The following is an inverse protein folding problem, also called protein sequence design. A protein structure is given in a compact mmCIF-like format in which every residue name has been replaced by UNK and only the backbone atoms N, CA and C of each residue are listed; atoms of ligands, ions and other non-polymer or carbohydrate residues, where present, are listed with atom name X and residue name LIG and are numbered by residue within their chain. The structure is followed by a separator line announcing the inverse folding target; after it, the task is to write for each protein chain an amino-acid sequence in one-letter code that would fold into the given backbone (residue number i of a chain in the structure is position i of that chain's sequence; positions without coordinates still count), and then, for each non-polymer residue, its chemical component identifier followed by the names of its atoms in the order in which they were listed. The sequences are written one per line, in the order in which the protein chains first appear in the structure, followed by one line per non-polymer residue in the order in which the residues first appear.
data_IF_411048535890
#
_entry.id   IF_411048535890
#
_cell.length_a   1.000
_cell.length_b   1.000
_cell.length_c   1.000
_cell.angle_alpha   90.00
_cell.angle_beta   90.00
_cell.angle_gamma   90.00
#
_symmetry.space_group_name_H-M   'P 1'
#
loop_
_entity.id
_entity.type
_entity.pdbx_description
1 polymer ?
#
# COMPACT_ATOMS: atom_id res chain seq x y z
N UNK A 1 -0.09 -7.91 -32.08
CA UNK A 1 -1.09 -7.33 -32.85
C UNK A 1 -2.44 -8.28 -33.22
N UNK A 2 -3.33 -7.97 -32.02
CA UNK A 2 -4.39 -8.41 -32.53
C UNK A 2 -5.37 -7.75 -33.84
N UNK A 3 -5.66 -8.82 -34.88
CA UNK A 3 -6.36 -8.54 -35.81
C UNK A 3 -7.90 -8.41 -35.67
N UNK A 4 -8.09 -8.06 -34.57
CA UNK A 4 -9.75 -8.72 -34.29
C UNK A 4 -9.90 -6.61 -34.32
N UNK A 5 -9.36 -5.96 -34.17
CA UNK A 5 -9.86 -3.94 -33.74
C UNK A 5 -9.89 -3.71 -35.44
N UNK A 6 -9.32 -4.30 -36.28
CA UNK A 6 -9.27 -3.73 -37.74
C UNK A 6 -11.27 -3.50 -38.07
N UNK A 7 -11.52 -2.30 -38.38
CA UNK A 7 -12.95 -2.37 -38.87
C UNK A 7 -14.21 -2.48 -38.26
N UNK A 8 -13.71 -2.13 -36.62
CA UNK A 8 -15.26 -1.39 -35.88
C UNK A 8 -15.35 0.11 -36.30
N UNK A 9 -16.45 0.49 -36.87
CA UNK A 9 -17.01 1.62 -37.15
C UNK A 9 -17.12 2.64 -35.60
N UNK A 10 -16.62 1.75 -34.82
CA UNK A 10 -16.66 2.93 -33.56
C UNK A 10 -15.44 2.16 -32.62
N UNK A 11 -14.05 2.63 -32.77
CA UNK A 11 -12.94 1.94 -32.13
C UNK A 11 -13.01 2.56 -30.74
N UNK A 12 -12.70 1.98 -29.76
CA UNK A 12 -12.35 2.28 -28.32
C UNK A 12 -11.43 3.31 -28.29
N UNK A 13 -12.25 4.23 -27.43
CA UNK A 13 -10.99 5.58 -27.09
C UNK A 13 -9.84 5.01 -26.53
N UNK A 14 -9.42 4.05 -26.26
CA UNK A 14 -7.71 3.71 -26.06
C UNK A 14 -7.17 2.88 -27.03
N UNK A 15 -7.90 2.90 -27.81
CA UNK A 15 -7.24 2.17 -29.36
C UNK A 15 -6.55 3.20 -29.96
N UNK A 16 -5.46 3.03 -30.90
CA UNK A 16 -4.64 3.87 -32.04
C UNK A 16 -6.02 4.37 -32.59
N UNK A 17 -6.38 3.80 -33.40
CA UNK A 17 -7.57 4.35 -34.35
C UNK A 17 -8.44 5.29 -33.54
N UNK A 18 -9.19 4.99 -32.32
CA UNK A 18 -9.80 5.97 -31.71
C UNK A 18 -9.09 7.59 -31.07
N UNK A 19 -7.96 7.48 -30.61
CA UNK A 19 -7.07 8.57 -30.48
C UNK A 19 -6.98 9.37 -31.74
N UNK A 20 -6.78 8.63 -32.76
CA UNK A 20 -6.57 9.49 -34.11
C UNK A 20 -7.60 10.02 -34.84
N UNK A 21 -9.16 9.12 -34.26
CA UNK A 21 -10.00 10.11 -34.51
C UNK A 21 -10.95 11.05 -33.46
N UNK A 22 -10.23 11.43 -32.65
CA UNK A 22 -10.55 12.11 -31.43
C UNK A 22 -10.27 13.92 -32.30
N UNK A 23 -11.41 13.99 -32.51
CA UNK A 23 -11.62 15.52 -32.72
C UNK A 23 -11.49 16.62 -31.71
N UNK A 24 -10.68 17.57 -31.95
CA UNK A 24 -10.59 18.63 -30.60
C UNK A 24 -11.32 19.37 -30.41
N UNK A 25 -12.89 18.84 -30.01
CA UNK A 25 -14.20 19.85 -29.42
C UNK A 25 -14.14 19.67 -28.18
N UNK A 26 -13.28 19.25 -27.27
CA UNK A 26 -13.85 19.36 -26.14
C UNK A 26 -12.71 20.24 -25.02
N UNK A 27 -13.02 20.73 -24.39
CA UNK A 27 -12.10 21.83 -23.15
C UNK A 27 -10.42 21.48 -23.22
N UNK A 28 -9.63 22.14 -23.17
CA UNK A 28 -8.50 21.87 -23.31
C UNK A 28 -7.71 22.02 -21.45
N UNK A 29 -9.17 22.35 -20.59
CA UNK A 29 -9.00 22.85 -19.49
C UNK A 29 -8.81 21.56 -18.29
N UNK A 30 -9.38 20.93 -18.92
CA UNK A 30 -10.02 19.34 -18.38
C UNK A 30 -9.35 18.22 -18.39
N UNK A 31 -8.37 17.85 -19.30
CA UNK A 31 -7.68 16.79 -19.47
C UNK A 31 -6.41 17.41 -19.75
N UNK A 32 -5.46 16.98 -18.75
CA UNK A 32 -4.31 16.80 -19.31
C UNK A 32 -3.60 15.68 -19.46
N UNK A 33 -3.66 15.70 -21.19
CA UNK A 33 -2.66 14.22 -21.68
C UNK A 33 -1.54 14.49 -21.27
N UNK A 34 -0.62 13.98 -20.94
CA UNK A 34 0.46 13.80 -20.84
C UNK A 34 0.90 12.39 -21.16
N UNK A 35 0.31 12.08 -21.94
CA UNK A 35 0.50 10.95 -22.95
C UNK A 35 1.46 11.16 -23.68
N UNK A 36 3.26 10.56 -22.88
CA UNK A 36 4.05 9.64 -24.18
C UNK A 36 4.25 8.82 -25.06
N UNK A 37 4.40 9.14 -26.48
CA UNK A 37 3.96 8.23 -27.58
C UNK A 37 5.27 7.11 -27.31
N UNK A 38 4.66 5.87 -27.19
CA UNK A 38 5.59 4.74 -27.04
C UNK A 38 6.09 4.28 -28.23
N UNK A 39 5.95 4.61 -28.99
CA UNK A 39 6.56 4.64 -30.94
C UNK A 39 7.17 4.08 -31.52
N UNK A 40 8.42 4.60 -30.56
CA UNK A 40 9.73 4.44 -30.09
C UNK A 40 10.37 3.41 -29.77
N UNK A 41 9.19 2.88 -28.82
CA UNK A 41 9.46 1.30 -28.02
C UNK A 41 9.27 0.27 -28.72
N UNK A 42 8.03 0.57 -29.71
CA UNK A 42 7.50 -0.84 -30.32
C UNK A 42 8.59 -0.67 -31.66
N UNK A 43 9.00 0.06 -32.38
CA UNK A 43 10.11 0.22 -33.29
C UNK A 43 11.09 -0.43 -32.64
N UNK A 44 11.75 -0.31 -31.87
CA UNK A 44 13.05 -0.79 -30.99
C UNK A 44 13.04 -2.23 -30.11
N UNK A 45 11.69 -3.39 -30.33
CA UNK A 45 11.12 -3.94 -29.70
C UNK A 45 12.10 -5.37 -30.20
N UNK A 46 12.48 -5.69 -31.29
CA UNK A 46 12.98 -6.56 -31.72
C UNK A 46 14.56 -6.12 -31.48
N UNK A 47 15.33 -5.07 -31.46
CA UNK A 47 16.69 -5.14 -30.95
C UNK A 47 16.61 -5.61 -29.70
N UNK A 48 16.43 -4.98 -28.69
CA UNK A 48 16.27 -5.37 -27.15
C UNK A 48 16.06 -7.19 -26.79
N UNK A 49 14.46 -7.47 -27.78
CA UNK A 49 14.57 -8.91 -27.63
C UNK A 49 15.92 -9.85 -27.96
N UNK A 50 16.86 -9.15 -29.27
CA UNK A 50 17.59 -9.71 -29.47
C UNK A 50 19.11 -9.59 -28.43
N UNK A 51 19.16 -8.88 -27.58
CA UNK A 51 20.45 -8.53 -27.17
C UNK A 51 20.28 -9.36 -25.62
N UNK A 52 18.47 -9.23 -25.16
CA UNK A 52 18.08 -9.77 -24.18
C UNK A 52 18.52 -11.59 -24.35
N UNK A 53 18.24 -12.23 -25.78
CA UNK A 53 18.23 -13.43 -25.87
C UNK A 53 19.76 -13.66 -26.17
N UNK A 54 20.50 -13.16 -26.76
CA UNK A 54 21.65 -13.32 -26.97
C UNK A 54 22.78 -13.13 -26.00
N UNK A 55 21.92 -12.62 -25.07
CA UNK A 55 22.99 -13.38 -23.59
C UNK A 55 21.99 -14.95 -23.13
N UNK A 56 22.30 -15.92 -24.12
CA UNK A 56 22.31 -17.13 -23.38
C UNK A 56 22.49 -18.02 -22.66
N UNK A 57 22.84 -16.65 -21.21
CA UNK A 57 22.87 -16.58 -19.59
C UNK A 57 22.16 -16.48 -19.05
N UNK A 58 21.05 -15.09 -19.24
CA UNK A 58 19.94 -14.84 -18.66
C UNK A 58 19.43 -16.02 -18.07
N UNK A 59 19.28 -16.60 -16.75
CA UNK A 59 18.68 -17.79 -16.64
C UNK A 59 16.86 -17.27 -16.25
N UNK A 60 16.12 -18.32 -17.01
CA UNK A 60 14.37 -17.77 -16.62
C UNK A 60 15.11 -17.35 -15.26
N UNK A 61 14.24 -16.34 -14.91
CA UNK A 61 14.20 -16.04 -13.65
C UNK A 61 12.91 -16.18 -13.27
N UNK A 62 12.65 -17.26 -12.40
CA UNK A 62 11.76 -17.77 -11.84
C UNK A 62 11.32 -17.00 -10.80
N UNK A 63 10.35 -17.16 -10.06
CA UNK A 63 9.76 -16.45 -8.57
C UNK A 63 10.36 -17.62 -7.85
N UNK A 64 10.86 -16.87 -7.31
CA UNK A 64 12.03 -17.61 -5.89
C UNK A 64 11.12 -18.03 -5.42
N UNK A 65 10.86 -19.41 -4.57
CA UNK A 65 10.20 -19.96 -4.12
C UNK A 65 9.43 -19.67 -2.58
N UNK A 66 8.64 -18.90 -2.89
CA UNK A 66 7.98 -18.31 -1.59
C UNK A 66 7.55 -16.74 -1.53
N UNK A 67 7.79 -15.99 -2.76
CA UNK A 67 8.18 -14.62 -3.23
C UNK A 67 6.98 -15.07 -4.40
N UNK A 68 5.71 -14.04 -4.23
CA UNK A 68 4.23 -13.77 -5.07
C UNK A 68 4.83 -13.02 -5.92
N UNK A 69 4.94 -13.20 -7.23
CA UNK A 69 5.19 -11.96 -8.50
C UNK A 69 3.30 -11.45 -8.95
N UNK A 70 3.29 -10.74 -8.86
CA UNK A 70 1.96 -9.89 -9.53
C UNK A 70 2.61 -9.16 -11.07
N UNK A 71 2.44 -9.56 -12.15
CA UNK A 71 2.46 -9.14 -13.42
C UNK A 71 2.15 -7.98 -13.64
N UNK A 72 2.58 -6.71 -13.97
CA UNK A 72 1.96 -5.59 -14.41
C UNK A 72 1.44 -6.13 -15.72
N UNK A 73 2.06 -6.52 -17.03
CA UNK A 73 1.62 -7.14 -18.17
C UNK A 73 0.43 -7.63 -18.04
N UNK A 74 0.57 -8.61 -17.46
CA UNK A 74 -0.76 -9.56 -17.59
C UNK A 74 -1.78 -9.59 -16.64
N UNK A 75 -1.25 -8.33 -15.39
CA UNK A 75 -2.41 -8.05 -14.55
C UNK A 75 -2.93 -9.10 -13.55
N UNK A 76 -1.93 -10.23 -13.40
CA UNK A 76 -2.26 -11.19 -12.13
C UNK A 76 -1.56 -11.64 -11.70
N UNK A 77 -1.33 -12.51 -11.02
CA UNK A 77 -0.15 -13.83 -10.10
C UNK A 77 0.20 -14.59 -11.08
N UNK A 78 1.71 -14.23 -11.55
CA UNK A 78 2.40 -15.40 -12.59
C UNK A 78 2.65 -16.30 -11.39
N UNK A 79 2.06 -17.65 -12.10
CA UNK A 79 2.08 -19.20 -11.45
C UNK A 79 3.48 -19.81 -11.15
N UNK A 80 3.82 -20.64 -10.27
CA UNK A 80 5.49 -21.27 -10.07
C UNK A 80 6.17 -21.92 -11.09
N UNK A 81 5.21 -21.79 -12.13
CA UNK A 81 5.58 -22.61 -13.64
C UNK A 81 5.93 -21.31 -14.69
N UNK A 82 5.29 -20.19 -14.01
CA UNK A 82 5.42 -18.73 -14.72
C UNK A 82 6.87 -18.13 -15.83
N UNK A 83 7.04 -18.09 -16.75
CA UNK A 83 8.73 -17.96 -17.17
C UNK A 83 8.25 -16.29 -17.34
N UNK A 84 9.55 -15.66 -16.82
CA UNK A 84 10.10 -14.21 -17.12
C UNK A 84 10.91 -14.44 -17.78
N UNK A 85 10.82 -14.78 -19.10
CA UNK A 85 12.10 -15.01 -20.47
C UNK A 85 11.91 -14.14 -21.11
N UNK A 86 12.79 -14.06 -22.69
CA UNK A 86 13.33 -12.32 -22.84
C UNK A 86 11.85 -11.89 -24.03
N UNK A 87 11.02 -13.03 -24.66
CA UNK A 87 9.67 -12.85 -24.93
C UNK A 87 8.48 -12.11 -23.29
N UNK A 88 9.13 -12.37 -22.81
CA UNK A 88 7.96 -12.16 -21.46
C UNK A 88 8.37 -10.65 -21.62
N UNK A 89 9.52 -10.27 -21.26
CA UNK A 89 10.21 -8.62 -21.19
C UNK A 89 9.93 -7.79 -22.60
N UNK A 90 10.04 -8.03 -23.78
CA UNK A 90 9.77 -7.52 -25.30
C UNK A 90 8.21 -7.23 -24.75
N UNK A 91 7.64 -8.68 -23.99
CA UNK A 91 5.52 -8.05 -24.02
C UNK A 91 5.45 -6.91 -23.05
N UNK A 92 6.26 -6.69 -21.87
CA UNK A 92 6.83 -5.99 -21.03
C UNK A 92 6.67 -4.44 -21.69
N UNK A 93 7.53 -3.99 -22.60
CA UNK A 93 7.85 -3.17 -23.15
C UNK A 93 7.03 -2.53 -24.57
N UNK A 94 5.93 -3.80 -25.18
CA UNK A 94 5.53 -3.64 -25.81
C UNK A 94 3.56 -3.00 -25.68
N UNK A 95 3.59 -3.57 -24.52
CA UNK A 95 1.96 -3.69 -23.63
C UNK A 95 1.83 -2.54 -22.68
N UNK A 96 0.71 -1.95 -22.79
CA UNK A 96 0.42 -1.22 -21.45
C UNK A 96 0.47 -1.92 -20.67
N UNK A 97 1.33 -1.13 -19.30
CA UNK A 97 1.07 -1.09 -17.67
C UNK A 97 -0.17 -1.79 -17.46
N UNK A 98 -0.49 -2.74 -16.77
CA UNK A 98 -1.74 -2.90 -16.13
C UNK A 98 -1.87 -3.17 -14.39
N UNK A 99 -1.58 -1.98 -14.14
CA UNK A 99 -1.14 -1.60 -12.72
C UNK A 99 -2.47 -1.71 -11.86
N UNK A 100 -3.29 -0.92 -12.28
CA UNK A 100 -4.69 -1.32 -11.20
C UNK A 100 -4.75 -2.61 -10.86
N UNK A 101 -5.48 -3.74 -12.08
CA UNK A 101 -5.81 -4.73 -12.10
C UNK A 101 -4.50 -5.57 -11.44
N UNK A 102 -3.05 -5.65 -11.62
CA UNK A 102 -2.56 -6.33 -10.86
C UNK A 102 -2.21 -6.14 -9.69
N UNK A 103 -2.71 -5.02 -9.13
CA UNK A 103 -2.72 -4.41 -7.57
C UNK A 103 -3.98 -4.43 -7.30
N UNK A 104 -5.01 -4.94 -7.48
CA UNK A 104 -6.56 -5.49 -7.06
C UNK A 104 -5.91 -6.46 -6.87
N UNK A 105 -5.57 -7.51 -7.69
CA UNK A 105 -5.23 -8.94 -7.84
C UNK A 105 -4.62 -9.63 -6.55
N UNK A 106 -3.08 -8.61 -6.53
CA UNK A 106 -2.57 -8.87 -5.00
C UNK A 106 -3.24 -8.50 -3.71
N UNK A 107 -3.99 -7.32 -3.88
CA UNK A 107 -5.04 -7.30 -2.98
C UNK A 107 -5.83 -7.69 -2.58
N UNK A 108 -6.62 -8.74 -3.38
CA UNK A 108 -7.65 -9.81 -3.46
C UNK A 108 -6.82 -11.32 -3.15
N UNK A 109 -5.78 -11.83 -2.85
CA UNK A 109 -5.08 -12.92 -3.04
C UNK A 109 -4.70 -12.61 -1.22
N UNK A 110 -4.70 -10.90 -0.50
CA UNK A 110 -3.99 -11.00 0.80
C UNK A 110 -5.29 -10.03 1.89
N UNK A 111 -5.67 -10.74 2.62
CA UNK A 111 -6.85 -10.34 2.98
C UNK A 111 -6.75 -10.26 4.30
N UNK A 112 -5.25 -10.35 5.03
CA UNK A 112 -4.99 -9.52 6.57
C UNK A 112 -4.18 -8.63 6.04
N UNK A 113 -3.72 -7.66 7.19
CA UNK A 113 -3.09 -6.48 7.22
C UNK A 113 -1.46 -6.43 6.84
N UNK A 114 -1.89 -5.20 5.58
CA UNK A 114 -0.44 -5.58 4.46
C UNK A 114 0.16 -4.58 4.39
N UNK A 115 1.52 -4.54 4.40
CA UNK A 115 2.21 -3.08 3.99
C UNK A 115 2.89 -3.08 2.39
N UNK A 116 2.03 -2.25 1.46
CA UNK A 116 2.68 -1.71 0.52
C UNK A 116 3.98 -0.86 0.15
N UNK A 117 4.77 -1.27 0.45
CA UNK A 117 6.46 -0.48 0.25
C UNK A 117 6.82 -0.42 -1.47
N UNK A 118 6.80 0.79 -1.82
CA UNK A 118 7.36 1.29 -2.88
C UNK A 118 8.54 1.72 -3.30
N UNK A 119 9.54 0.97 -3.84
CA UNK A 119 10.80 1.00 -4.05
C UNK A 119 10.94 1.76 -4.94
N UNK A 120 11.68 3.25 -4.40
CA UNK A 120 12.35 4.17 -5.97
C UNK A 120 12.70 5.43 -5.21
N UNK A 121 13.10 6.14 -6.19
CA UNK A 121 13.59 7.50 -6.10
C UNK A 121 12.74 8.65 -5.33
N UNK A 122 11.43 8.16 -5.72
CA UNK A 122 10.34 9.05 -5.14
C UNK A 122 8.92 8.58 -5.36
N UNK A 123 7.99 8.54 -4.35
CA UNK A 123 6.62 7.89 -4.47
C UNK A 123 5.83 8.54 -5.66
N UNK A 124 6.05 8.04 -6.43
CA UNK A 124 5.24 8.12 -7.71
C UNK A 124 4.30 7.16 -8.43
N UNK A 125 4.12 5.98 -7.68
CA UNK A 125 2.79 4.85 -7.55
C UNK A 125 1.99 5.69 -6.45
N UNK A 126 2.39 6.28 -5.36
CA UNK A 126 1.88 6.28 -4.37
C UNK A 126 0.38 7.04 -4.49
N UNK A 127 -0.05 8.02 -5.17
CA UNK A 127 -1.64 8.63 -6.00
C UNK A 127 -2.22 7.18 -5.93
N UNK A 128 -1.76 6.55 -6.98
CA UNK A 128 -2.85 5.98 -7.55
C UNK A 128 -2.50 3.95 -6.71
N UNK A 129 -1.58 4.08 -5.87
CA UNK A 129 -1.92 2.72 -4.64
C UNK A 129 -2.54 3.40 -3.62
N UNK A 130 -2.68 4.44 -3.11
CA UNK A 130 -3.51 4.69 -2.14
C UNK A 130 -4.75 4.97 -1.99
N UNK A 131 -5.18 5.20 -3.52
CA UNK A 131 -6.89 5.09 -4.22
C UNK A 131 -7.32 3.87 -4.10
N UNK A 132 -6.35 2.69 -4.57
CA UNK A 132 -6.50 1.22 -4.83
C UNK A 132 -6.93 0.66 -3.41
N UNK A 133 -6.21 1.21 -2.36
CA UNK A 133 -6.04 0.76 -0.72
C UNK A 133 -7.37 1.57 -0.23
N UNK A 134 -7.80 2.73 -0.53
CA UNK A 134 -9.19 3.18 0.13
C UNK A 134 -10.44 2.60 -0.61
N UNK A 135 -10.47 2.20 -1.82
CA UNK A 135 -11.70 1.24 -2.22
C UNK A 135 -11.37 0.28 -1.85
N UNK A 136 -11.05 -0.64 -0.91
CA UNK A 136 -11.37 -1.73 -0.22
C UNK A 136 -11.73 -1.36 0.85
N UNK A 137 -13.15 -2.15 1.54
CA UNK A 137 -13.86 -1.86 2.54
C UNK A 137 -13.56 -2.59 3.93
N UNK A 138 -12.06 -3.34 3.94
CA UNK A 138 -11.54 -3.49 5.22
C UNK A 138 -10.62 -2.53 5.50
N UNK A 139 -9.83 -1.90 5.05
CA UNK A 139 -8.86 -0.63 5.48
C UNK A 139 -7.02 -1.18 5.98
N UNK A 140 -7.63 -1.98 5.51
CA UNK A 140 -6.21 -3.41 6.30
C UNK A 140 -4.78 -2.88 5.27
N UNK A 141 -4.77 -2.46 4.57
CA UNK A 141 -3.49 -2.35 3.60
C UNK A 141 -2.98 -0.45 3.65
N UNK A 142 -1.04 -0.53 3.97
CA UNK A 142 -1.04 1.17 4.81
C UNK A 142 0.07 0.85 3.66
N UNK A 143 0.33 2.28 2.09
CA UNK A 143 1.18 2.59 1.80
C UNK A 143 2.80 2.90 2.32
N UNK A 144 3.58 2.77 2.31
CA UNK A 144 5.20 3.42 2.64
C UNK A 144 6.09 3.40 1.06
N UNK A 145 6.30 4.54 0.74
CA UNK A 145 7.13 4.99 -0.21
C UNK A 145 9.00 5.03 -0.11
N UNK A 146 10.04 4.38 0.02
CA UNK A 146 11.34 4.21 0.49
C UNK A 146 12.19 5.53 0.56
N UNK A 147 11.88 6.01 -0.75
CA UNK A 147 12.42 7.63 -0.79
C UNK A 147 11.82 8.68 -1.52
N UNK A 148 11.90 10.14 -1.59
CA UNK A 148 11.22 11.15 -1.76
C UNK A 148 12.05 12.12 -2.64
N UNK A 149 11.86 12.53 -3.94
CA UNK A 149 12.30 13.37 -4.32
C UNK A 149 12.76 14.98 -3.53
N UNK A 150 14.26 15.75 -3.10
CA UNK A 150 14.83 16.45 -2.98
C UNK A 150 14.82 16.51 -1.18
N UNK A 151 14.80 15.18 -1.03
CA UNK A 151 15.30 14.82 0.70
C UNK A 151 16.07 13.66 1.04
N UNK A 152 16.75 13.71 2.41
CA UNK A 152 17.70 12.99 2.56
C UNK A 152 17.58 11.39 2.48
N UNK A 153 17.95 10.90 1.75
CA UNK A 153 17.43 9.61 1.63
C UNK A 153 18.08 8.76 2.40
N UNK A 154 18.83 8.73 3.03
CA UNK A 154 19.40 7.77 4.79
C UNK A 154 18.33 9.03 5.54
N UNK A 155 17.61 9.58 5.88
CA UNK A 155 16.65 9.74 6.86
C UNK A 155 15.48 9.25 6.41
N UNK A 156 15.20 9.25 5.08
CA UNK A 156 13.96 8.80 4.45
C UNK A 156 13.98 7.00 5.01
N UNK A 157 14.84 6.38 4.57
CA UNK A 157 14.54 4.86 4.37
C UNK A 157 15.06 4.52 5.93
N UNK A 158 15.33 5.32 6.95
CA UNK A 158 15.13 4.99 8.33
C UNK A 158 13.85 5.49 9.09
N UNK A 159 13.30 6.23 7.99
CA UNK A 159 11.37 6.42 9.00
C UNK A 159 10.85 5.23 8.18
N UNK A 160 11.38 4.56 6.79
CA UNK A 160 10.83 3.66 6.01
C UNK A 160 10.77 2.62 6.99
N UNK A 161 11.75 2.15 7.83
CA UNK A 161 11.90 1.19 8.28
C UNK A 161 11.33 0.93 10.13
N UNK A 162 10.98 2.41 10.21
CA UNK A 162 10.60 2.87 11.35
C UNK A 162 8.74 3.12 11.49
N UNK A 163 8.49 3.22 10.01
CA UNK A 163 6.84 2.95 9.79
C UNK A 163 6.71 1.34 9.27
N UNK A 164 7.51 0.45 8.92
CA UNK A 164 7.66 -0.97 8.83
C UNK A 164 7.21 -1.36 9.96
N UNK A 165 8.47 -1.37 11.70
CA UNK A 165 8.02 -1.98 12.35
C UNK A 165 7.29 -0.99 13.41
N UNK A 166 6.56 0.41 12.76
CA UNK A 166 5.27 0.99 13.71
C UNK A 166 4.28 0.12 13.09
N UNK A 167 3.73 -0.46 12.33
CA UNK A 167 2.61 -1.22 11.59
C UNK A 167 3.30 -2.67 12.38
N UNK A 168 4.28 -3.48 12.72
CA UNK A 168 4.26 -4.58 13.36
C UNK A 168 5.48 -5.50 12.63
N UNK A 169 5.76 -4.53 11.53
CA UNK A 169 6.27 -5.63 10.21
C UNK A 169 8.23 -6.02 11.10
N UNK A 170 8.47 -7.23 10.74
CA UNK A 170 9.56 -7.53 11.40
C UNK A 170 10.52 -6.67 10.93
N UNK A 171 12.00 -6.37 11.68
CA UNK A 171 12.59 -5.36 11.30
C UNK A 171 13.81 -6.24 11.74
N UNK A 172 14.94 -6.62 11.29
CA UNK A 172 16.40 -6.87 11.89
C UNK A 172 17.38 -5.89 12.26
N UNK A 173 16.97 -5.36 13.11
CA UNK A 173 18.28 -4.34 13.82
C UNK A 173 19.63 -4.80 13.67
N UNK A 174 20.06 -5.98 13.50
CA UNK A 174 21.27 -6.02 13.83
C UNK A 174 22.06 -5.96 11.84
N UNK A 175 21.56 -6.46 11.22
CA UNK A 175 21.85 -5.62 10.03
C UNK A 175 22.24 -4.16 9.82
N UNK A 176 21.49 -3.20 10.47
CA UNK A 176 21.24 -2.03 10.25
C UNK A 176 22.39 -1.33 10.98
N UNK A 177 22.89 -1.88 11.75
CA UNK A 177 23.81 -0.77 13.04
C UNK A 177 24.74 -1.96 13.17
N UNK A 178 25.96 -2.32 12.57
CA UNK A 178 27.13 -3.51 13.18
C UNK A 178 28.14 -3.24 13.86
N UNK A 179 28.15 -2.01 14.10
CA UNK A 179 28.87 -1.28 15.52
C UNK A 179 27.88 -0.31 16.44
N UNK A 180 27.38 -0.86 17.64
CA UNK A 180 26.33 -0.61 18.63
C UNK A 180 26.94 -0.56 19.78
N UNK A 181 27.12 0.82 20.04
CA UNK A 181 27.62 0.92 21.75
C UNK A 181 25.87 0.58 22.28
N UNK A 182 26.15 -0.33 23.49
CA UNK A 182 24.65 -0.62 24.63
C UNK A 182 24.75 1.39 25.27
N UNK A 183 23.47 1.27 25.07
CA UNK A 183 22.95 2.68 25.96
C UNK A 183 22.03 1.90 27.40
N UNK A 184 22.95 2.89 28.23
CA UNK A 184 23.24 2.50 29.44
C UNK A 184 21.16 3.08 30.64
N UNK A 185 21.27 4.32 29.96
CA UNK A 185 21.21 5.52 30.59
C UNK A 185 19.56 5.68 30.14
N UNK A 186 18.95 5.08 29.60
CA UNK A 186 17.49 4.85 29.14
C UNK A 186 16.45 4.92 30.46
N UNK A 187 15.57 5.39 30.18
CA UNK A 187 14.44 5.34 31.55
C UNK A 187 13.85 4.48 31.00
N UNK A 188 12.92 3.75 32.54
CA UNK A 188 12.22 2.44 32.38
C UNK A 188 10.91 2.63 31.67
N UNK A 189 10.31 1.23 31.21
CA UNK A 189 9.11 1.34 30.89
C UNK A 189 8.01 2.34 31.48
N UNK A 190 7.58 3.41 31.45
CA UNK A 190 6.28 3.60 31.90
C UNK A 190 5.00 3.03 32.14
N UNK A 191 4.98 2.23 33.54
CA UNK A 191 3.93 1.35 33.45
C UNK A 191 2.70 2.26 33.55
N UNK A 192 1.90 1.85 32.82
CA UNK A 192 0.36 2.63 33.17
C UNK A 192 -0.36 2.36 34.88
N UNK A 193 -0.10 3.06 35.46
CA UNK A 193 -0.45 3.00 36.68
C UNK A 193 -1.45 2.33 37.31
N UNK A 194 -2.62 2.47 36.36
CA UNK A 194 -4.48 2.81 36.48
C UNK A 194 -4.73 1.56 37.00
N UNK A 195 -4.27 0.12 37.01
CA UNK A 195 -4.55 -1.07 37.49
C UNK A 195 -4.47 -1.41 39.14
N UNK A 196 -5.72 -0.60 39.65
CA UNK A 196 -5.86 -1.10 40.90
C UNK A 196 -6.49 -2.44 40.95
N UNK A 197 -5.92 -3.67 41.01
CA UNK A 197 -6.30 -4.76 41.46
C UNK A 197 -7.00 -4.93 42.64
N UNK A 198 -7.83 -4.05 42.94
CA UNK A 198 -8.08 -4.87 44.52
C UNK A 198 -9.75 -5.63 44.26
N UNK A 199 -9.27 -7.19 44.26
CA UNK A 199 -10.73 -7.33 44.67
C UNK A 199 -11.06 -7.30 46.45
N UNK A 200 -12.23 -6.22 46.10
CA UNK A 200 -13.17 -5.97 47.13
C UNK A 200 -13.25 -7.11 48.03
N UNK A 201 -13.12 -6.90 49.34
CA UNK A 201 -13.22 -7.96 50.11
C UNK A 201 -14.78 -8.50 50.39
N UNK A 202 -15.27 -9.25 50.91
CA UNK A 202 -16.46 -9.79 50.75
C UNK A 202 -17.32 -8.93 51.82
N UNK A 203 -17.04 -7.52 52.60
CA UNK A 203 -17.89 -7.43 53.32
C UNK A 203 -18.16 -5.66 52.35
N UNK A 204 -16.89 -5.41 51.71
CA UNK A 204 -17.19 -4.28 50.83
C UNK A 204 -18.40 -4.40 49.64
N UNK A 205 -17.98 -6.29 49.77
CA UNK A 205 -19.20 -6.44 48.06
C UNK A 205 -20.57 -6.37 48.61
N UNK A 206 -20.58 -7.04 50.08
CA UNK A 206 -22.15 -7.03 50.56
C UNK A 206 -22.25 -5.21 50.65
N UNK A 207 -21.61 -4.51 51.22
CA UNK A 207 -22.16 -2.62 51.57
C UNK A 207 -22.79 -2.11 50.58
N UNK A 208 -21.38 -2.17 49.07
CA UNK A 208 -22.34 -1.93 47.79
C UNK A 208 -23.49 -2.60 47.22
N UNK A 209 -23.89 -3.59 47.38
CA UNK A 209 -25.12 -4.51 47.05
C UNK A 209 -26.00 -3.58 47.85
N UNK A 210 -26.08 -3.57 49.25
CA UNK A 210 -27.10 -2.55 49.89
C UNK A 210 -27.34 -1.31 49.26
N UNK A 211 -26.13 -0.50 49.28
CA UNK A 211 -26.33 1.05 48.68
C UNK A 211 -27.30 1.23 47.52
N UNK A 212 -27.19 0.16 46.52
CA UNK A 212 -27.50 -0.04 45.21
C UNK A 212 -29.16 0.10 45.33
N UNK A 213 -29.36 -0.88 45.83
CA UNK A 213 -30.72 -1.24 46.35
C UNK A 213 -31.78 -0.11 46.63
N UNK A 214 -30.94 0.63 47.86
CA UNK A 214 -32.03 1.35 48.80
C UNK A 214 -32.32 3.03 47.59
N UNK A 215 -33.76 3.04 47.72
CA UNK A 215 -34.34 4.51 47.08
C UNK A 215 -33.72 5.65 47.97
N UNK A 216 -32.98 6.54 46.63
CA UNK A 216 -32.11 7.83 47.53
C UNK A 216 -33.04 8.74 47.52
N UNK A 217 -32.70 9.24 48.93
CA UNK A 217 -34.24 9.77 50.06
C UNK A 217 -34.02 11.39 49.23
N UNK A 218 -34.98 11.56 49.31
CA UNK A 218 -35.24 13.11 48.42
C UNK A 218 -35.84 13.83 49.93
N UNK A 219 -34.07 14.73 50.07
CA UNK A 219 -34.07 15.40 50.65
C UNK A 219 -34.58 16.73 50.37
N UNK A 220 -35.75 17.42 51.16
CA UNK A 220 -36.79 18.24 50.30
C UNK A 220 -36.18 19.82 51.20
N UNK A 221 -35.34 20.38 50.94
CA UNK A 221 -34.80 21.79 50.94
C UNK A 221 -36.04 22.48 51.47
N UNK A 222 -36.30 22.76 52.41
CA UNK A 222 -37.21 24.15 53.10
C UNK A 222 -36.09 25.51 52.66
N UNK A 223 -36.25 26.32 51.71
CA UNK A 223 -36.12 27.64 51.69
C UNK A 223 -36.82 28.42 53.16
N UNK A 224 -35.73 29.29 54.07
CA UNK A 224 -36.39 30.18 54.58
C UNK A 224 -36.13 31.47 54.13
N UNK A 225 -37.32 32.01 53.71
CA UNK A 225 -37.92 33.60 53.55
C UNK A 225 -37.23 34.33 54.58
N UNK A 226 -36.35 35.24 54.65
CA UNK A 226 -36.15 36.05 55.69
C UNK A 226 -36.46 37.61 55.05
N UNK A 227 -37.67 38.15 55.60
CA UNK A 227 -38.51 39.17 55.72
C UNK A 227 -37.44 40.26 56.58
N UNK A 228 -37.35 41.10 55.57
CA UNK A 228 -37.33 43.13 56.02
C UNK A 228 -36.82 43.72 54.95
#
# INVERSE_FOLDING_TARGET
MDKTLRGLENPPSWSIEGLLSCEADEDPSTLTDRSQPMSHIIESGHMYENLISYKEDVPSVRSEAGVAFYSSTTGKRVGADGRLDSAYWLKTLENMVLFQPSVQALLEDFQESMLLVEIGPHSSLGGYAKQLIRDRPDGTASYIPTLRRNSNSFLDLLKTIGRIYGHGGFVDFSGIHHKSRVLTDIPTYPWDEVMEMSLPNRIEQAFKIQTQQAPTPRIARFSLSEKQ
#
